data_IF_383267098983
#
_entry.id   IF_383267098983
#
_cell.length_a   1.000
_cell.length_b   1.000
_cell.length_c   1.000
_cell.angle_alpha   90.00
_cell.angle_beta   90.00
_cell.angle_gamma   90.00
#
_symmetry.space_group_name_H-M   'P 1'
#
loop_
_entity.id
_entity.type
_entity.pdbx_description
1 polymer ?
#
# COMPACT_ATOMS: atom_id res chain seq x y z
N UNK A 1 -22.06 -16.75 20.66
CA UNK A 1 -21.82 -15.31 20.61
C UNK A 1 -20.24 -15.56 19.38
N UNK A 2 -20.58 -14.96 17.93
CA UNK A 2 -19.50 -14.34 17.48
C UNK A 2 -18.06 -13.91 18.49
N UNK A 3 -17.01 -14.34 17.98
CA UNK A 3 -15.72 -13.16 18.62
C UNK A 3 -15.76 -12.43 17.67
N UNK A 4 -15.81 -11.45 18.24
CA UNK A 4 -15.59 -10.06 17.06
C UNK A 4 -14.07 -9.76 17.77
N UNK A 5 -13.61 -10.74 16.23
CA UNK A 5 -12.05 -10.87 16.45
C UNK A 5 -11.47 -9.44 15.76
N UNK A 6 -10.59 -8.92 16.57
CA UNK A 6 -10.37 -7.30 16.44
C UNK A 6 -9.96 -7.07 15.36
N UNK A 7 -9.68 -6.13 14.08
CA UNK A 7 -9.60 -6.15 13.07
C UNK A 7 -7.55 -5.30 13.14
N UNK A 8 -7.10 -5.89 12.54
CA UNK A 8 -5.32 -5.51 12.91
C UNK A 8 -5.70 -3.85 11.85
N UNK A 9 -5.11 -2.97 12.50
CA UNK A 9 -5.12 -1.68 11.87
C UNK A 9 -3.82 -0.73 12.55
N UNK A 10 -3.30 -0.46 11.41
CA UNK A 10 -1.55 0.46 11.50
C UNK A 10 -2.65 1.85 11.26
N UNK A 11 -2.93 2.77 12.28
CA UNK A 11 -2.28 4.33 11.75
C UNK A 11 -1.15 4.74 10.84
N UNK A 12 -1.45 5.60 10.19
CA UNK A 12 -0.37 5.98 9.30
C UNK A 12 0.32 6.66 10.27
N UNK A 13 2.08 6.85 9.57
CA UNK A 13 2.69 7.65 10.78
C UNK A 13 3.53 8.57 9.10
N UNK A 14 4.09 9.64 8.80
CA UNK A 14 4.36 9.94 8.15
C UNK A 14 4.09 9.73 6.48
N UNK A 15 4.68 9.69 5.86
CA UNK A 15 4.50 9.47 4.19
C UNK A 15 4.48 8.07 3.91
N UNK A 16 4.34 7.02 5.01
CA UNK A 16 4.14 5.63 4.94
C UNK A 16 2.85 5.21 4.40
N UNK A 17 1.90 5.43 3.85
CA UNK A 17 0.64 5.38 3.59
C UNK A 17 0.95 4.00 2.94
N UNK A 18 1.72 3.28 1.80
CA UNK A 18 1.76 2.39 0.72
C UNK A 18 2.57 1.09 2.21
N UNK A 19 3.41 1.47 3.13
CA UNK A 19 3.27 0.47 4.19
C UNK A 19 2.45 0.12 4.84
N UNK A 20 1.54 0.99 5.51
CA UNK A 20 0.80 0.57 6.43
C UNK A 20 -0.72 0.38 5.43
N UNK A 21 -0.51 0.35 4.29
CA UNK A 21 -1.69 -0.22 3.21
C UNK A 21 -1.54 -1.93 3.52
N UNK A 22 -0.35 -2.31 3.19
CA UNK A 22 0.26 -3.45 3.16
C UNK A 22 0.27 -4.24 4.53
N UNK A 23 0.45 -3.95 5.69
CA UNK A 23 -0.19 -4.01 6.96
C UNK A 23 -1.18 -4.82 7.31
N UNK A 24 -1.87 -3.20 6.92
CA UNK A 24 -3.35 -3.69 6.70
C UNK A 24 -4.14 -4.25 6.07
N UNK A 25 -3.62 -4.69 4.70
CA UNK A 25 -4.28 -5.35 4.38
C UNK A 25 -3.76 -6.89 4.51
N UNK A 26 -2.18 -6.84 4.62
CA UNK A 26 -2.32 -8.43 5.52
C UNK A 26 -3.04 -9.02 6.42
N UNK A 27 -3.68 -7.80 7.34
CA UNK A 27 -3.91 -8.19 8.64
C UNK A 27 -2.63 -8.50 9.68
N UNK A 28 -1.56 -7.43 9.49
CA UNK A 28 -0.87 -7.62 10.68
C UNK A 28 0.75 -7.06 10.25
N UNK A 29 1.51 -6.92 11.16
CA UNK A 29 3.07 -6.29 11.09
C UNK A 29 4.00 -6.61 10.17
N UNK A 30 3.49 -6.98 8.89
CA UNK A 30 4.23 -7.98 7.99
C UNK A 30 5.58 -7.30 7.38
N UNK A 31 5.38 -6.07 7.13
CA UNK A 31 6.07 -4.91 6.59
C UNK A 31 6.69 -3.95 7.66
N UNK A 32 7.99 -3.55 7.28
CA UNK A 32 8.70 -2.45 8.32
C UNK A 32 9.03 -1.82 7.05
N UNK A 33 9.90 -0.20 7.56
CA UNK A 33 10.17 0.86 6.94
C UNK A 33 11.15 -0.11 6.20
N UNK A 34 11.91 -0.84 6.95
CA UNK A 34 13.74 -1.28 6.35
C UNK A 34 13.34 -2.28 5.34
N UNK A 35 12.33 -3.04 5.58
CA UNK A 35 12.10 -3.82 4.49
C UNK A 35 11.54 -3.43 3.50
N UNK A 36 10.93 -2.14 3.40
CA UNK A 36 10.57 -1.74 2.03
C UNK A 36 11.65 -0.51 1.25
N UNK A 37 12.54 -0.01 1.99
CA UNK A 37 13.80 0.49 2.19
C UNK A 37 15.08 -0.13 1.24
N UNK A 38 14.48 -1.59 1.34
CA UNK A 38 15.46 -2.70 1.15
C UNK A 38 14.97 -3.10 -0.68
N UNK A 39 13.57 -3.07 -0.81
CA UNK A 39 13.20 -3.16 -2.13
C UNK A 39 13.19 -1.79 -2.70
N UNK A 40 13.77 -1.03 -2.41
CA UNK A 40 13.81 0.30 -3.41
C UNK A 40 15.41 0.47 -3.46
N UNK A 41 16.24 0.00 -2.44
CA UNK A 41 17.67 -0.14 -3.13
C UNK A 41 17.95 -1.52 -3.82
N UNK A 42 17.47 -2.28 -4.12
CA UNK A 42 17.10 -3.52 -5.03
C UNK A 42 16.89 -2.86 -6.38
N UNK A 43 15.92 -2.59 -6.36
CA UNK A 43 14.89 -1.69 -7.71
C UNK A 43 16.39 -0.43 -8.22
N UNK A 44 16.32 0.30 -7.30
CA UNK A 44 17.47 0.74 -7.73
C UNK A 44 18.96 0.56 -8.56
N UNK A 45 19.24 -0.48 -7.78
CA UNK A 45 20.34 -1.31 -8.16
C UNK A 45 20.45 -1.93 -9.64
N UNK A 46 19.41 -2.44 -9.81
CA UNK A 46 18.67 -3.16 -11.00
C UNK A 46 18.84 -1.93 -12.64
N UNK A 47 18.70 -0.78 -11.86
CA UNK A 47 18.03 0.21 -12.68
C UNK A 47 19.06 0.90 -13.25
N UNK A 48 20.08 1.33 -12.06
CA UNK A 48 21.42 1.39 -12.36
C UNK A 48 22.75 0.87 -11.58
N UNK A 49 23.21 -0.39 -12.06
CA UNK A 49 24.36 -1.40 -11.57
C UNK A 49 24.90 0.13 -11.03
N UNK A 50 25.91 0.88 -11.80
CA UNK A 50 27.31 1.42 -11.39
C UNK A 50 26.84 2.66 -10.75
N UNK A 51 26.08 3.22 -10.39
CA UNK A 51 25.38 4.12 -9.22
C UNK A 51 26.03 3.69 -8.23
N UNK A 52 26.97 3.88 -7.34
CA UNK A 52 27.30 3.37 -6.19
C UNK A 52 26.80 3.78 -4.89
N UNK A 53 26.75 3.00 -3.81
CA UNK A 53 26.49 2.58 -2.86
C UNK A 53 26.53 3.79 -1.77
N UNK A 54 26.65 5.17 -2.42
CA UNK A 54 26.67 6.19 -1.58
C UNK A 54 25.86 7.04 -0.89
N UNK A 55 25.50 7.61 0.25
CA UNK A 55 25.02 8.55 0.95
C UNK A 55 24.06 9.39 -0.38
N UNK A 56 24.47 9.85 -1.54
CA UNK A 56 24.11 10.65 -2.25
C UNK A 56 22.62 9.82 -3.03
N UNK A 57 23.31 8.74 -3.53
CA UNK A 57 22.59 7.67 -4.42
C UNK A 57 21.57 7.18 -3.01
N UNK A 58 21.87 7.14 -1.32
CA UNK A 58 20.76 6.45 -1.05
C UNK A 58 19.36 7.66 -0.46
N UNK A 59 20.21 8.59 -0.55
CA UNK A 59 19.54 10.07 -1.00
C UNK A 59 18.44 10.66 -1.23
N UNK A 60 18.51 10.04 -2.65
CA UNK A 60 17.92 10.30 -3.94
C UNK A 60 17.27 8.71 -4.64
N UNK A 61 16.96 7.79 -3.88
CA UNK A 61 16.31 6.70 -4.58
C UNK A 61 14.92 7.17 -5.13
N UNK A 62 14.65 6.75 -6.69
CA UNK A 62 13.38 7.10 -7.40
C UNK A 62 12.23 6.39 -6.85
N UNK A 63 12.51 5.63 -5.83
CA UNK A 63 10.98 4.81 -5.76
C UNK A 63 10.94 4.83 -3.99
N UNK A 64 11.45 5.80 -3.89
CA UNK A 64 10.69 6.87 -2.21
C UNK A 64 10.94 8.24 -1.82
N UNK A 65 10.61 8.74 -1.19
CA UNK A 65 10.68 10.19 -1.24
C UNK A 65 12.56 10.34 -0.31
N UNK A 66 13.01 11.27 -1.06
CA UNK A 66 14.50 11.78 -0.05
C UNK A 66 14.44 11.56 1.27
N UNK A 67 15.39 10.89 1.68
CA UNK A 67 16.09 11.32 3.00
C UNK A 67 14.72 9.94 4.29
N UNK A 68 14.18 9.13 3.17
CA UNK A 68 13.36 7.69 3.84
C UNK A 68 12.26 8.21 4.75
N UNK A 69 11.58 9.31 4.11
CA UNK A 69 10.38 9.95 4.94
C UNK A 69 9.38 9.01 4.72
N UNK A 70 9.25 7.90 3.57
CA UNK A 70 8.14 6.92 2.68
C UNK A 70 8.10 7.32 1.73
N UNK A 71 6.39 7.17 1.45
CA UNK A 71 6.21 7.29 0.17
C UNK A 71 6.79 6.72 -1.13
N UNK A 72 6.55 5.36 -0.88
CA UNK A 72 6.82 4.14 -1.65
C UNK A 72 5.73 4.39 -3.10
N UNK A 73 6.96 4.13 -4.01
CA UNK A 73 6.01 4.03 -5.37
C UNK A 73 5.53 2.00 -5.41
N UNK A 74 4.96 2.35 -6.54
CA UNK A 74 3.94 1.03 -6.58
C UNK A 74 5.40 -0.36 -6.88
N UNK A 75 6.14 0.36 -7.44
CA UNK A 75 7.19 -1.38 -7.73
C UNK A 75 7.73 -1.35 -6.48
N UNK A 76 8.20 -1.03 -5.65
CA UNK A 76 8.61 -0.72 -4.44
C UNK A 76 7.69 -1.86 -3.39
N UNK A 77 6.18 -1.61 -3.41
CA UNK A 77 5.47 -2.25 -2.82
C UNK A 77 5.44 -3.35 -3.57
N UNK A 78 5.38 -3.92 -4.78
CA UNK A 78 5.18 -4.75 -5.62
C UNK A 78 6.35 -5.93 -5.00
N UNK A 79 7.76 -5.58 -5.28
CA UNK A 79 8.54 -6.19 -4.99
C UNK A 79 8.53 -6.45 -3.79
N UNK A 80 8.23 -5.46 -2.67
CA UNK A 80 8.04 -6.35 -1.14
C UNK A 80 7.32 -7.47 -1.14
N UNK A 81 5.51 -7.70 -1.68
CA UNK A 81 5.19 -8.06 -1.57
C UNK A 81 5.60 -9.64 -2.44
N UNK A 82 5.95 -9.86 -3.51
CA UNK A 82 7.00 -10.74 -4.24
C UNK A 82 7.97 -11.67 -3.64
N UNK A 83 8.59 -10.56 -2.76
CA UNK A 83 9.56 -11.27 -1.78
C UNK A 83 8.90 -12.26 -0.25
N UNK A 84 8.20 -11.56 0.00
CA UNK A 84 6.60 -12.42 0.73
C UNK A 84 6.17 -13.49 0.60
N UNK A 85 6.35 -13.80 -1.03
CA UNK A 85 5.11 -14.76 -1.68
C UNK A 85 4.03 -14.63 -2.10
N UNK A 86 3.37 -13.02 -2.16
CA UNK A 86 2.54 -12.86 -2.64
C UNK A 86 2.69 -12.27 -4.26
N UNK A 87 1.29 -12.09 -5.11
CA UNK A 87 1.32 -11.34 -6.45
C UNK A 87 0.10 -10.54 -5.74
N UNK A 88 1.03 -9.03 -6.87
CA UNK A 88 -0.20 -8.11 -7.05
C UNK A 88 -0.66 -8.13 -8.03
N UNK A 89 -1.54 -8.24 -8.66
CA UNK A 89 -2.37 -8.44 -9.70
C UNK A 89 -3.37 -6.38 -9.41
N UNK A 90 -3.03 -6.16 -11.31
CA UNK A 90 -3.75 -4.53 -11.57
C UNK A 90 -4.96 -4.97 -11.68
N UNK A 91 -6.03 -3.82 -11.58
CA UNK A 91 -7.43 -4.20 -11.57
C UNK A 91 -7.60 -3.02 -12.54
N UNK A 92 -8.34 -3.04 -13.71
CA UNK A 92 -8.61 -2.01 -14.43
C UNK A 92 -10.38 -1.66 -14.07
N UNK A 93 -9.58 -0.09 -13.22
CA UNK A 93 -10.65 0.87 -12.87
C UNK A 93 -11.86 1.50 -13.73
N UNK A 94 -11.63 1.02 -15.21
CA UNK A 94 -12.52 1.43 -15.62
C UNK A 94 -13.55 0.28 -15.90
N UNK A 95 -13.38 -1.09 -15.49
CA UNK A 95 -14.18 -2.12 -15.44
C UNK A 95 -14.71 -2.20 -13.94
N UNK A 96 -16.82 -2.65 -13.88
CA UNK A 96 -16.98 -2.09 -12.50
C UNK A 96 -16.39 -3.52 -11.47
N UNK A 97 -16.05 -3.16 -10.40
CA UNK A 97 -15.19 -4.35 -9.28
C UNK A 97 -16.46 -4.94 -8.72
N UNK A 98 -16.32 -6.32 -9.04
CA UNK A 98 -17.41 -7.24 -9.15
C UNK A 98 -16.85 -8.40 -8.38
N UNK A 99 -17.24 -9.25 -8.51
CA UNK A 99 -17.01 -10.86 -7.61
C UNK A 99 -16.81 -11.82 -9.10
N UNK A 100 -16.53 -10.97 -10.48
CA UNK A 100 -16.00 -11.61 -11.39
C UNK A 100 -15.07 -11.25 -11.49
N UNK A 101 -14.66 -9.56 -11.68
CA UNK A 101 -13.16 -9.09 -11.78
C UNK A 101 -12.21 -9.21 -10.45
N UNK A 102 -12.45 -9.41 -9.33
CA UNK A 102 -12.75 -9.97 -7.81
C UNK A 102 -12.69 -10.42 -6.98
N UNK A 103 -12.15 -11.62 -7.14
CA UNK A 103 -13.18 -12.45 -5.74
C UNK A 103 -12.43 -12.20 -4.60
N UNK A 104 -13.10 -11.22 -3.87
CA UNK A 104 -12.44 -10.69 -3.02
C UNK A 104 -12.50 -11.95 -1.34
N UNK A 105 -13.09 -12.72 -1.51
CA UNK A 105 -12.81 -13.65 -0.87
C UNK A 105 -11.75 -14.56 -0.86
N UNK A 106 -11.08 -14.27 -2.38
CA UNK A 106 -10.23 -15.39 -2.46
C UNK A 106 -8.88 -15.03 -2.63
N UNK A 107 -8.91 -13.63 -2.26
CA UNK A 107 -7.47 -12.47 -2.04
C UNK A 107 -7.63 -11.71 -0.89
N UNK A 108 -6.35 -11.66 -0.63
CA UNK A 108 -6.21 -10.90 0.93
C UNK A 108 -6.69 -9.54 0.85
N UNK A 109 -7.32 -9.19 -0.32
CA UNK A 109 -7.48 -7.73 -0.44
C UNK A 109 -7.24 -6.93 -1.37
N UNK A 110 -7.49 -5.73 -1.78
CA UNK A 110 -6.89 -4.63 -2.40
C UNK A 110 -6.49 -3.29 -2.10
N UNK A 111 -5.34 -3.13 -2.78
CA UNK A 111 -5.02 -1.39 -2.47
C UNK A 111 -5.18 -0.67 -3.63
N UNK A 112 -5.40 0.12 -2.98
CA UNK A 112 -6.01 1.11 -4.01
C UNK A 112 -5.03 2.60 -3.83
N UNK A 113 -4.86 3.22 -5.15
CA UNK A 113 -3.90 4.42 -5.27
C UNK A 113 -4.71 5.66 -5.67
N UNK A 114 -5.22 6.61 -4.79
CA UNK A 114 -6.01 7.39 -5.33
C UNK A 114 -5.04 8.96 -5.07
N UNK A 115 -5.59 10.13 -5.85
CA UNK A 115 -5.15 11.31 -5.96
C UNK A 115 -5.94 11.96 -4.59
N UNK A 116 -5.07 12.50 -4.11
CA UNK A 116 -5.70 13.46 -2.95
C UNK A 116 -5.58 14.87 -3.66
N UNK A 117 -6.87 15.49 -3.42
CA UNK A 117 -7.00 17.18 -3.61
C UNK A 117 -6.85 17.41 -1.99
N UNK A 118 -5.73 18.69 -2.35
CA UNK A 118 -5.92 19.17 -1.09
C UNK A 118 -5.95 20.66 -1.42
N UNK A 119 -5.77 21.66 -0.71
CA UNK A 119 -5.65 23.24 -1.11
C UNK A 119 -4.78 23.38 -1.73
N UNK A 120 -3.53 22.73 -1.39
CA UNK A 120 -2.22 22.94 -2.78
C UNK A 120 -2.56 22.09 -3.82
N UNK A 121 -3.44 21.50 -4.31
CA UNK A 121 -3.47 20.48 -5.21
C UNK A 121 -3.13 21.08 -6.54
N UNK A 122 -3.05 22.26 -6.72
CA UNK A 122 -2.24 22.94 -8.07
C UNK A 122 -0.91 23.08 -8.22
N UNK A 123 -0.22 22.85 -7.44
CA UNK A 123 1.20 23.21 -7.07
C UNK A 123 2.14 21.61 -6.71
N UNK A 124 1.09 20.13 -6.27
CA UNK A 124 1.74 19.28 -5.97
C UNK A 124 0.71 18.20 -6.33
N UNK A 125 0.14 17.56 -6.46
CA UNK A 125 -1.11 16.37 -6.66
C UNK A 125 -0.26 15.18 -5.71
N UNK A 126 -0.68 14.84 -4.90
CA UNK A 126 -0.38 13.94 -3.61
C UNK A 126 -0.86 12.20 -4.19
N UNK A 127 -0.05 11.78 -4.35
CA UNK A 127 -1.02 10.15 -4.19
C UNK A 127 -0.93 9.47 -2.74
N UNK A 128 -2.00 8.61 -2.15
CA UNK A 128 -2.42 7.69 -1.09
C UNK A 128 -2.74 6.30 -1.37
N UNK A 129 -1.79 5.76 -1.12
CA UNK A 129 -2.39 4.22 -0.64
C UNK A 129 -2.64 3.91 0.35
N UNK A 130 -4.56 3.22 0.63
CA UNK A 130 -5.42 2.69 1.36
C UNK A 130 -5.68 1.14 0.78
N UNK A 131 -5.67 0.88 1.92
CA UNK A 131 -6.53 -1.02 1.72
C UNK A 131 -7.83 -1.30 1.71
N UNK A 132 -8.42 -1.76 1.42
CA UNK A 132 -10.01 -2.69 1.21
C UNK A 132 -9.98 -3.99 1.48
N UNK A 133 -10.43 -4.65 2.32
CA UNK A 133 -10.29 -6.27 2.98
C UNK A 133 -11.68 -6.86 3.52
N UNK A 134 -11.35 -8.18 2.88
CA UNK A 134 -13.29 -8.59 3.20
C UNK A 134 -13.01 -9.64 4.38
N UNK A 135 -13.35 -9.12 5.65
CA UNK A 135 -13.18 -10.53 6.37
C UNK A 135 -14.39 -10.55 7.33
N UNK A 136 -14.74 -12.04 7.39
CA UNK A 136 -16.34 -12.36 7.67
C UNK A 136 -17.26 -11.56 7.09
N UNK A 137 -16.82 -11.81 5.76
CA UNK A 137 -18.29 -11.75 4.79
C UNK A 137 -18.39 -10.36 4.89
N UNK A 138 -17.55 -9.58 5.79
CA UNK A 138 -17.94 -7.95 5.61
C UNK A 138 -16.73 -7.30 4.71
N UNK A 139 -16.39 -6.31 4.11
CA UNK A 139 -15.90 -5.03 3.29
C UNK A 139 -15.67 -4.54 4.51
N UNK A 140 -14.28 -4.09 4.67
CA UNK A 140 -13.86 -3.08 5.38
C UNK A 140 -12.67 -1.87 4.57
N UNK A 141 -12.95 -0.46 4.62
CA UNK A 141 -11.91 0.47 4.33
C UNK A 141 -11.19 0.67 5.40
N UNK A 142 -9.93 0.43 5.05
CA UNK A 142 -8.49 0.19 6.42
C UNK A 142 -7.13 1.01 5.98
N UNK A 143 -8.17 2.16 5.68
CA UNK A 143 -7.01 3.48 5.38
C UNK A 143 -6.40 3.59 6.92
N UNK A 144 -5.09 4.10 6.76
CA UNK A 144 -4.32 4.43 7.92
C UNK A 144 -4.51 6.15 7.88
N UNK A 145 -5.39 6.50 7.53
CA UNK A 145 -5.49 7.88 7.95
C UNK A 145 -7.24 8.11 8.76
N UNK A 146 -7.26 6.89 8.71
CA UNK A 146 -8.74 6.75 9.71
C UNK A 146 -8.39 6.56 11.08
N UNK A 147 -8.90 6.58 12.11
CA UNK A 147 -8.74 6.10 13.71
C UNK A 147 -9.06 4.86 13.87
N UNK A 148 -9.94 3.94 12.71
CA UNK A 148 -10.55 2.41 12.88
C UNK A 148 -10.76 2.16 11.72
N UNK A 149 -10.87 1.41 11.52
CA UNK A 149 -11.23 -0.07 10.28
C UNK A 149 -12.87 0.98 9.99
N UNK A 150 -13.56 1.02 8.73
CA UNK A 150 -14.50 1.61 8.39
C UNK A 150 -15.17 0.82 7.56
N UNK A 151 -16.55 0.35 7.71
CA UNK A 151 -17.48 -0.81 7.18
C UNK A 151 -17.54 0.30 5.86
N UNK A 152 -17.66 -0.90 4.60
CA UNK A 152 -17.79 -0.39 3.06
C UNK A 152 -18.86 -1.11 2.47
N UNK A 153 -19.98 -0.54 2.01
CA UNK A 153 -21.16 -1.32 1.76
C UNK A 153 -20.53 -1.64 0.12
N UNK A 154 -20.74 -3.13 -0.34
CA UNK A 154 -20.22 -3.58 -1.43
C UNK A 154 -20.74 -3.29 -2.56
N UNK A 155 -21.46 -2.66 -2.52
CA UNK A 155 -22.49 -2.00 -3.98
C UNK A 155 -21.68 -1.12 -4.93
N UNK A 156 -20.16 -0.44 -4.59
CA UNK A 156 -19.43 0.83 -5.49
C UNK A 156 -18.06 0.04 -4.79
N UNK A 157 -17.66 -0.38 -5.54
CA UNK A 157 -15.87 -0.46 -5.82
C UNK A 157 -15.93 0.05 -7.40
#
# INVERSE_FOLDING_TARGET
MAERKELYHERQQLYRCGLHALNNVLQGPVFTKSTLDEACEELATRADPDAGNGLMNWAWNPHRSPLGLGNYDVNALTLALQQKGYVMQWLDKRVPVDDKLVKLDEAEGVLCNVVMTTMLSSLWLQRHWFAIRKVGGVCYNLDSKLPAPAVRCVRSL
#
